data_IF_997042814610
#
_entry.id   IF_997042814610
#
_cell.length_a   1.000
_cell.length_b   1.000
_cell.length_c   1.000
_cell.angle_alpha   90.00
_cell.angle_beta   90.00
_cell.angle_gamma   90.00
#
_symmetry.space_group_name_H-M   'P 1'
#
loop_
_entity.id
_entity.type
_entity.pdbx_description
1 polymer ?
#
# COMPACT_ATOMS: atom_id res chain seq x y z
N UNK A 1 -54.29 -12.71 34.50
CA UNK A 1 -53.90 -13.65 33.01
C UNK A 1 -52.18 -13.24 33.59
N UNK A 2 -51.83 -14.13 33.24
CA UNK A 2 -52.21 -15.58 32.84
C UNK A 2 -50.58 -16.72 32.33
N UNK A 3 -50.26 -17.38 33.54
CA UNK A 3 -49.30 -18.37 33.54
C UNK A 3 -49.06 -19.24 32.70
N UNK A 4 -48.96 -20.00 31.25
CA UNK A 4 -48.73 -21.30 30.44
C UNK A 4 -47.64 -21.79 30.84
N UNK A 5 -48.16 -22.96 31.49
CA UNK A 5 -46.88 -24.44 31.79
C UNK A 5 -46.92 -25.24 30.91
N UNK A 6 -46.16 -25.23 30.40
CA UNK A 6 -45.69 -26.50 29.47
C UNK A 6 -45.34 -27.51 30.42
N UNK A 7 -46.52 -28.29 30.13
CA UNK A 7 -46.32 -29.83 30.64
C UNK A 7 -44.99 -30.85 29.96
N UNK A 8 -44.27 -31.44 29.89
CA UNK A 8 -44.10 -32.79 29.58
C UNK A 8 -43.99 -34.52 29.95
N UNK A 9 -44.49 -35.51 29.44
CA UNK A 9 -44.93 -36.56 29.60
C UNK A 9 -43.49 -36.72 30.45
N UNK A 10 -43.80 -37.71 32.03
CA UNK A 10 -42.52 -37.58 32.55
C UNK A 10 -42.46 -39.57 32.53
N UNK A 11 -40.42 -39.93 32.36
CA UNK A 11 -39.60 -40.43 32.70
C UNK A 11 -39.60 -41.78 33.50
N UNK A 12 -39.62 -42.66 33.94
CA UNK A 12 -40.19 -43.60 34.99
C UNK A 12 -38.63 -43.51 35.70
N UNK A 13 -38.46 -42.95 37.03
CA UNK A 13 -37.61 -43.13 37.94
C UNK A 13 -36.77 -41.83 38.90
N UNK A 14 -37.02 -40.37 39.07
CA UNK A 14 -36.56 -40.11 39.53
C UNK A 14 -37.17 -38.82 40.20
N UNK A 15 -36.84 -38.68 41.73
CA UNK A 15 -38.09 -38.10 42.53
C UNK A 15 -37.13 -36.60 42.43
N UNK A 16 -38.60 -35.54 41.57
CA UNK A 16 -38.13 -34.47 41.36
C UNK A 16 -38.10 -33.51 43.13
N UNK A 17 -37.18 -33.29 43.71
CA UNK A 17 -37.45 -32.04 44.64
C UNK A 17 -37.57 -30.45 43.61
N UNK A 18 -38.78 -29.92 43.90
CA UNK A 18 -38.88 -28.61 43.16
C UNK A 18 -38.34 -27.72 44.18
N UNK A 19 -37.21 -26.42 43.55
CA UNK A 19 -36.38 -25.99 44.54
C UNK A 19 -37.50 -24.69 43.77
N UNK A 20 -38.58 -24.12 44.70
CA UNK A 20 -38.59 -22.60 44.18
C UNK A 20 -38.02 -21.57 44.31
N UNK A 21 -36.99 -21.05 43.78
CA UNK A 21 -36.01 -20.38 43.68
C UNK A 21 -36.84 -18.41 43.93
N UNK A 22 -37.43 -17.90 44.70
CA UNK A 22 -37.80 -16.16 44.93
C UNK A 22 -36.86 -15.45 44.30
N UNK A 23 -36.75 -15.14 42.89
CA UNK A 23 -35.99 -14.17 42.60
C UNK A 23 -36.65 -12.68 43.12
N UNK A 24 -35.40 -12.15 44.08
CA UNK A 24 -35.70 -11.12 44.74
C UNK A 24 -36.05 -9.80 43.29
N UNK A 25 -36.66 -8.71 43.89
CA UNK A 25 -35.91 -7.49 42.81
C UNK A 25 -34.94 -6.83 42.79
N UNK A 26 -34.37 -6.99 43.82
CA UNK A 26 -32.38 -7.14 43.39
C UNK A 26 -31.82 -7.25 42.46
N UNK A 27 -32.40 -8.78 42.41
CA UNK A 27 -31.55 -9.38 41.27
C UNK A 27 -31.89 -9.54 40.10
N UNK A 28 -33.28 -9.08 39.60
CA UNK A 28 -33.52 -8.75 37.99
C UNK A 28 -33.16 -7.51 38.07
N UNK A 29 -32.70 -6.33 38.53
CA UNK A 29 -31.67 -5.10 38.49
C UNK A 29 -30.48 -5.29 38.34
N UNK A 30 -30.04 -6.80 39.04
CA UNK A 30 -28.32 -6.47 39.20
C UNK A 30 -28.18 -7.40 37.58
N UNK A 31 -28.89 -8.44 37.08
CA UNK A 31 -28.77 -8.42 35.98
C UNK A 31 -28.92 -8.02 34.78
N UNK A 32 -30.33 -6.52 34.70
CA UNK A 32 -30.55 -5.67 33.76
C UNK A 32 -28.84 -5.04 33.90
N UNK A 33 -28.61 -4.19 34.74
CA UNK A 33 -27.43 -3.66 34.78
C UNK A 33 -26.21 -4.32 34.12
N UNK A 34 -26.19 -5.63 34.57
CA UNK A 34 -24.79 -6.56 33.86
C UNK A 34 -24.81 -6.26 32.68
N UNK A 35 -26.45 -6.90 31.96
CA UNK A 35 -26.47 -6.45 30.98
C UNK A 35 -26.16 -5.45 29.47
N UNK A 36 -26.57 -4.28 30.56
CA UNK A 36 -26.67 -2.96 30.12
C UNK A 36 -24.70 -2.21 29.97
N UNK A 37 -23.94 -2.80 30.89
CA UNK A 37 -22.65 -3.00 31.08
C UNK A 37 -22.22 -3.63 29.99
N UNK A 38 -22.68 -4.94 29.69
CA UNK A 38 -22.21 -5.46 28.49
C UNK A 38 -22.49 -4.82 27.08
N UNK A 39 -23.25 -4.55 27.00
CA UNK A 39 -23.90 -3.64 25.70
C UNK A 39 -23.08 -2.52 25.65
N UNK A 40 -22.92 -1.80 26.68
CA UNK A 40 -21.51 -0.40 26.66
C UNK A 40 -20.25 -0.83 26.10
N UNK A 41 -19.67 -1.88 26.89
CA UNK A 41 -18.29 -2.19 26.57
C UNK A 41 -18.57 -3.31 25.33
N UNK A 42 -19.64 -4.09 24.30
CA UNK A 42 -19.64 -3.81 22.96
C UNK A 42 -20.10 -2.95 22.02
N UNK A 43 -20.50 -2.09 22.35
CA UNK A 43 -20.34 -0.97 21.81
C UNK A 43 -19.33 0.13 21.78
N UNK A 44 -18.78 0.25 22.67
CA UNK A 44 -17.33 1.05 22.86
C UNK A 44 -15.64 0.27 22.30
N UNK A 45 -16.15 -1.05 22.00
CA UNK A 45 -15.36 -2.00 21.03
C UNK A 45 -15.68 -1.77 19.90
N UNK A 46 -17.00 -1.75 19.87
CA UNK A 46 -17.26 -2.08 18.36
C UNK A 46 -16.98 -0.54 17.44
N UNK A 47 -17.12 0.56 18.19
CA UNK A 47 -16.48 1.99 17.99
C UNK A 47 -14.55 2.00 17.88
N UNK A 48 -14.35 1.20 18.49
CA UNK A 48 -12.75 1.06 19.02
C UNK A 48 -12.29 0.47 17.50
N UNK A 49 -13.01 -0.59 17.30
CA UNK A 49 -12.64 -1.33 15.90
C UNK A 49 -13.08 -0.57 14.94
N UNK A 50 -13.62 0.33 14.37
CA UNK A 50 -14.77 1.02 13.43
C UNK A 50 -13.47 2.02 13.71
N UNK A 51 -13.09 2.87 14.91
CA UNK A 51 -11.85 3.63 14.24
C UNK A 51 -10.76 2.89 13.81
N UNK A 52 -10.37 1.62 14.39
CA UNK A 52 -8.85 1.27 13.91
C UNK A 52 -9.28 1.01 12.56
N UNK A 53 -10.15 0.65 12.08
CA UNK A 53 -10.20 0.24 10.60
C UNK A 53 -10.40 1.19 9.64
N UNK A 54 -10.79 2.23 10.18
CA UNK A 54 -11.23 3.40 9.23
C UNK A 54 -10.03 4.62 9.47
N UNK A 55 -8.95 4.45 10.71
CA UNK A 55 -7.77 4.57 10.58
C UNK A 55 -6.60 3.58 9.62
N UNK A 56 -7.17 2.30 9.39
CA UNK A 56 -6.11 1.69 8.34
C UNK A 56 -6.59 1.96 7.31
N UNK A 57 -7.93 2.23 6.66
CA UNK A 57 -7.92 2.41 5.62
C UNK A 57 -7.87 3.79 4.88
N UNK A 58 -7.50 4.91 5.70
CA UNK A 58 -6.65 6.24 5.25
C UNK A 58 -5.11 6.03 5.21
N UNK A 59 -4.36 5.22 5.78
CA UNK A 59 -3.13 4.51 5.71
C UNK A 59 -2.76 4.53 4.11
N UNK A 60 -1.03 4.87 3.67
CA UNK A 60 -0.80 4.92 2.68
C UNK A 60 -0.50 3.54 1.78
N UNK A 61 -0.67 2.79 2.66
CA UNK A 61 -1.18 1.44 1.77
C UNK A 61 -2.09 0.87 1.52
N UNK A 62 -3.33 1.61 1.88
CA UNK A 62 -4.31 1.74 1.01
C UNK A 62 -4.80 2.59 -0.36
N UNK A 63 -3.74 3.05 -0.80
CA UNK A 63 -3.50 3.43 -1.65
C UNK A 63 -3.15 3.43 -3.13
N UNK A 64 -3.90 2.30 -3.37
CA UNK A 64 -3.26 1.10 -4.68
C UNK A 64 -4.38 1.23 -5.21
N UNK A 65 -4.04 0.79 -6.81
CA UNK A 65 -4.95 0.52 -8.34
C UNK A 65 -4.81 -1.08 -8.13
N UNK A 66 -5.81 -1.94 -8.62
CA UNK A 66 -6.08 -3.49 -8.99
C UNK A 66 -4.85 -3.57 -10.20
N UNK A 67 -4.69 -4.03 -10.87
CA UNK A 67 -3.90 -4.73 -12.03
C UNK A 67 -5.17 -4.16 -13.19
N UNK A 68 -5.83 -4.17 -13.23
CA UNK A 68 -7.14 -4.19 -13.82
C UNK A 68 -7.25 -2.92 -14.26
N UNK A 69 -7.15 -1.98 -13.20
CA UNK A 69 -7.13 -0.68 -13.32
C UNK A 69 -6.18 0.06 -13.78
N UNK A 70 -5.20 -0.40 -13.79
CA UNK A 70 -3.97 -0.05 -14.44
C UNK A 70 -4.09 -0.76 -16.12
N UNK A 71 -4.30 -1.66 -16.26
CA UNK A 71 -4.38 -1.97 -17.99
C UNK A 71 -5.93 -0.71 -18.47
N UNK A 72 -6.47 -0.97 -17.91
CA UNK A 72 -7.80 0.12 -18.20
C UNK A 72 -6.84 1.57 -17.98
N UNK A 73 -6.23 2.26 -17.45
CA UNK A 73 -5.63 3.31 -17.43
C UNK A 73 -4.65 3.65 -18.58
N UNK A 74 -4.06 2.39 -18.74
CA UNK A 74 -3.34 2.47 -20.17
C UNK A 74 -4.59 2.54 -21.68
N UNK A 75 -5.31 1.97 -21.06
CA UNK A 75 -5.82 2.01 -22.52
C UNK A 75 -6.55 3.91 -22.76
N UNK A 76 -7.19 3.82 -21.96
CA UNK A 76 -7.81 5.17 -21.73
C UNK A 76 -6.58 6.24 -22.36
N UNK A 77 -5.25 6.37 -21.48
CA UNK A 77 -4.16 7.21 -21.82
C UNK A 77 -3.83 6.99 -23.19
N UNK A 78 -3.72 5.75 -23.88
CA UNK A 78 -3.41 5.58 -25.45
C UNK A 78 -4.47 6.25 -26.43
N UNK A 79 -6.03 5.92 -25.83
CA UNK A 79 -7.25 6.61 -26.48
C UNK A 79 -6.76 7.79 -26.61
N UNK A 80 -6.99 8.53 -25.45
CA UNK A 80 -6.57 9.85 -25.37
C UNK A 80 -5.23 10.67 -26.14
N UNK A 81 -4.24 10.16 -26.37
CA UNK A 81 -2.91 10.69 -27.39
C UNK A 81 -2.86 9.85 -28.54
N UNK A 82 -3.79 8.63 -28.89
CA UNK A 82 -3.88 8.04 -29.80
C UNK A 82 -2.42 7.33 -30.10
N UNK A 83 -2.37 6.27 -30.75
CA UNK A 83 -1.64 5.55 -30.50
C UNK A 83 0.07 5.95 -30.67
N UNK A 84 0.20 6.47 -32.17
CA UNK A 84 1.64 6.95 -32.17
C UNK A 84 2.24 8.10 -31.02
N UNK A 85 1.64 8.60 -30.38
CA UNK A 85 2.09 9.95 -29.60
C UNK A 85 2.33 9.35 -28.38
N UNK A 86 1.08 7.82 -27.47
CA UNK A 86 1.13 7.48 -26.22
C UNK A 86 2.63 6.45 -26.68
N UNK A 87 3.17 6.21 -27.41
CA UNK A 87 5.07 5.40 -27.42
C UNK A 87 5.60 6.35 -27.09
N UNK A 88 5.43 7.84 -27.07
CA UNK A 88 6.24 8.97 -26.60
C UNK A 88 6.13 9.34 -25.02
N UNK A 89 4.95 9.10 -24.98
CA UNK A 89 4.30 9.31 -23.54
C UNK A 89 5.69 8.23 -22.31
N UNK A 90 5.74 9.62 -21.49
CA UNK A 90 6.97 8.81 -19.99
C UNK A 90 5.73 9.09 -18.58
N UNK A 91 5.87 8.88 -17.67
CA UNK A 91 4.82 8.74 -17.01
C UNK A 91 4.67 10.09 -16.50
N UNK A 92 6.01 11.04 -16.39
CA UNK A 92 5.36 12.26 -15.84
C UNK A 92 3.93 13.18 -16.80
N UNK A 93 4.45 12.61 -18.05
CA UNK A 93 3.18 13.15 -19.02
C UNK A 93 2.13 12.96 -18.87
N UNK A 94 1.68 11.65 -18.25
CA UNK A 94 0.28 10.68 -18.19
C UNK A 94 -0.15 11.13 -17.07
N UNK A 95 0.83 11.62 -15.90
CA UNK A 95 0.32 12.31 -14.47
C UNK A 95 -0.05 13.64 -15.06
N UNK A 96 0.51 14.53 -15.53
CA UNK A 96 0.30 15.86 -15.53
C UNK A 96 -1.36 16.07 -16.87
N UNK A 97 -1.51 15.13 -17.69
CA UNK A 97 -2.34 15.40 -18.62
C UNK A 97 -3.74 14.39 -18.01
N UNK A 98 -3.60 13.67 -17.19
CA UNK A 98 -4.81 12.91 -16.35
C UNK A 98 -4.92 12.87 -15.17
N UNK A 99 -3.75 12.33 -14.65
CA UNK A 99 -3.55 12.05 -12.63
C UNK A 99 -4.07 13.77 -12.25
N UNK A 100 -2.93 13.93 -12.21
CA UNK A 100 -3.51 15.77 -11.71
C UNK A 100 -4.80 16.01 -12.19
N UNK A 101 -5.22 16.20 -12.74
CA UNK A 101 -6.77 16.98 -12.93
C UNK A 101 -7.58 16.41 -12.04
N UNK A 102 -7.56 15.01 -12.43
CA UNK A 102 -8.55 14.39 -11.24
C UNK A 102 -8.01 14.41 -9.89
N UNK A 103 -6.47 14.33 -9.24
CA UNK A 103 -6.37 14.64 -7.73
C UNK A 103 -6.71 16.20 -7.69
N UNK A 104 -7.15 17.13 -8.14
CA UNK A 104 -7.32 18.47 -8.10
C UNK A 104 -8.71 18.59 -8.23
N UNK A 105 -9.71 17.80 -8.83
CA UNK A 105 -11.43 18.04 -8.82
C UNK A 105 -11.40 17.08 -7.41
N UNK A 106 -10.86 16.09 -7.52
CA UNK A 106 -11.19 15.23 -6.09
C UNK A 106 -10.75 15.92 -4.49
N UNK A 107 -9.56 16.40 -4.28
CA UNK A 107 -8.66 16.06 -3.18
C UNK A 107 -8.25 14.91 -2.84
N UNK A 108 -7.99 13.93 -3.46
CA UNK A 108 -7.61 12.73 -3.09
C UNK A 108 -6.53 12.60 -4.36
N UNK A 109 -5.60 11.24 -4.19
CA UNK A 109 -5.02 10.91 -5.33
C UNK A 109 -5.46 9.84 -6.25
N UNK A 110 -5.12 9.42 -7.39
CA UNK A 110 -5.90 9.09 -8.01
C UNK A 110 -6.44 7.20 -7.54
N UNK A 111 -5.68 6.78 -6.76
CA UNK A 111 -5.93 5.61 -6.12
C UNK A 111 -7.19 5.59 -5.67
N UNK A 112 -7.24 6.60 -4.46
CA UNK A 112 -8.77 6.89 -3.45
C UNK A 112 -9.57 7.30 -4.58
N UNK A 113 -9.57 7.90 -5.96
CA UNK A 113 -10.63 8.34 -6.71
C UNK A 113 -11.28 7.00 -7.00
N UNK A 114 -10.35 6.37 -7.72
CA UNK A 114 -10.98 5.12 -8.03
C UNK A 114 -11.69 3.63 -6.97
N UNK A 115 -10.85 3.61 -5.66
CA UNK A 115 -10.66 3.05 -4.44
C UNK A 115 -11.24 3.91 -3.51
N UNK A 116 -12.36 4.44 -3.13
CA UNK A 116 -13.08 5.39 -1.63
C UNK A 116 -12.91 4.64 -0.44
N UNK A 117 -12.95 2.89 -1.09
CA UNK A 117 -12.74 2.52 0.75
C UNK A 117 -11.32 1.94 0.76
N UNK A 118 -10.52 2.54 -0.44
CA UNK A 118 -9.06 1.78 -0.04
C UNK A 118 -8.64 0.35 -0.91
N UNK A 119 -7.74 0.52 -1.06
CA UNK A 119 -7.16 -0.91 -1.73
C UNK A 119 -5.73 -1.47 -1.48
N UNK A 120 -5.95 -2.63 -0.50
CA UNK A 120 -4.91 -2.64 0.22
C UNK A 120 -3.26 -3.19 -0.65
N UNK A 121 -2.03 -2.85 -0.39
CA UNK A 121 -1.39 -3.38 -1.20
C UNK A 121 -0.84 -4.39 -1.16
N UNK A 122 -0.26 -5.20 -2.03
CA UNK A 122 -0.17 -6.31 -2.22
C UNK A 122 1.42 -6.14 -3.01
N UNK A 123 1.36 -5.73 -4.32
CA UNK A 123 2.84 -5.06 -4.92
C UNK A 123 3.59 -4.05 -4.54
N UNK A 124 4.45 -3.54 -4.14
CA UNK A 124 5.46 -2.16 -3.88
C UNK A 124 5.62 -2.19 -5.27
N UNK A 125 5.60 -1.23 -6.33
CA UNK A 125 6.21 -0.85 -7.41
C UNK A 125 7.52 0.13 -7.13
N UNK A 126 8.54 0.27 -6.96
CA UNK A 126 9.94 1.37 -7.41
C UNK A 126 9.56 1.07 -8.99
N UNK A 127 9.53 2.40 -9.27
CA UNK A 127 10.34 2.72 -11.02
C UNK A 127 10.32 4.46 -11.16
N UNK A 128 11.13 5.02 -12.26
CA UNK A 128 11.09 6.22 -12.58
C UNK A 128 10.22 7.09 -13.28
N UNK A 129 10.02 8.28 -12.99
CA UNK A 129 9.79 9.20 -13.64
C UNK A 129 9.55 9.57 -14.93
N UNK A 130 10.74 9.42 -15.47
CA UNK A 130 11.47 9.68 -16.73
C UNK A 130 10.83 8.75 -17.53
N UNK A 131 10.49 7.04 -17.52
CA UNK A 131 10.15 6.20 -17.75
C UNK A 131 8.92 5.99 -19.37
N UNK A 132 9.73 5.18 -20.33
CA UNK A 132 8.23 5.67 -21.35
C UNK A 132 6.75 4.77 -20.55
N UNK A 133 5.39 4.92 -20.96
CA UNK A 133 4.83 4.82 -19.91
C UNK A 133 4.33 3.23 -20.55
N UNK A 134 3.65 3.41 -21.48
CA UNK A 134 3.59 2.55 -22.45
C UNK A 134 4.49 0.94 -21.78
N UNK A 135 5.84 0.82 -21.52
CA UNK A 135 6.66 0.04 -21.26
C UNK A 135 6.71 -0.38 -20.05
N UNK A 136 6.30 0.44 -18.99
CA UNK A 136 5.97 0.53 -17.94
C UNK A 136 5.00 -0.56 -17.74
N UNK A 137 3.65 -0.40 -17.65
CA UNK A 137 2.67 -1.03 -18.17
C UNK A 137 2.60 -2.47 -18.65
N UNK A 138 3.54 -2.42 -19.80
CA UNK A 138 3.90 -3.91 -20.55
C UNK A 138 4.53 -4.80 -19.80
N UNK A 139 5.75 -3.95 -19.18
CA UNK A 139 6.51 -4.70 -17.84
C UNK A 139 5.90 -5.43 -16.78
N UNK A 140 4.80 -4.62 -16.06
CA UNK A 140 4.25 -5.32 -15.19
C UNK A 140 3.08 -6.46 -15.60
N UNK A 141 2.60 -5.79 -16.69
CA UNK A 141 1.57 -7.13 -16.96
C UNK A 141 2.42 -8.61 -17.59
N UNK A 142 3.58 -8.34 -18.13
CA UNK A 142 4.62 -9.39 -17.95
C UNK A 142 5.01 -10.08 -16.86
N UNK A 143 5.10 -9.55 -15.72
CA UNK A 143 5.11 -10.19 -14.36
C UNK A 143 4.16 -10.50 -13.73
N UNK A 144 2.95 -10.13 -14.30
CA UNK A 144 1.91 -10.34 -13.51
C UNK A 144 0.82 -11.78 -14.14
N UNK A 145 1.33 -11.79 -15.81
CA UNK A 145 0.42 -12.11 -16.67
C UNK A 145 -0.09 -13.84 -16.21
N UNK A 146 1.27 -14.44 -15.69
CA UNK A 146 1.09 -16.00 -15.30
C UNK A 146 0.35 -16.08 -13.93
N UNK A 147 0.18 -15.11 -13.38
CA UNK A 147 -0.47 -15.27 -11.46
C UNK A 147 -1.94 -15.33 -11.71
N UNK A 148 -2.73 -16.66 -11.31
CA UNK A 148 -4.07 -16.84 -11.23
C UNK A 148 -4.63 -15.28 -10.17
N UNK A 149 -4.09 -15.10 -9.48
CA UNK A 149 -4.96 -13.63 -8.34
C UNK A 149 -3.87 -12.45 -8.72
N UNK A 150 -4.14 -11.21 -9.39
CA UNK A 150 -3.47 -10.42 -9.94
C UNK A 150 -3.33 -9.32 -8.45
N UNK A 151 -2.14 -8.52 -8.14
CA UNK A 151 -2.09 -8.00 -6.93
C UNK A 151 -2.62 -6.77 -7.38
N UNK A 152 -2.89 -6.33 -6.13
CA UNK A 152 -3.13 -4.81 -5.99
C UNK A 152 -1.65 -3.86 -5.41
N UNK A 153 -1.20 -2.96 -6.64
CA UNK A 153 -0.96 -2.31 -7.18
C UNK A 153 -0.32 -0.68 -6.30
N UNK A 154 0.79 -0.91 -5.40
CA UNK A 154 1.09 0.59 -4.96
C UNK A 154 2.74 0.89 -5.97
N UNK A 155 1.88 2.59 -6.69
CA UNK A 155 2.92 3.10 -7.83
C UNK A 155 2.61 4.80 -7.41
N UNK A 156 3.86 4.97 -6.96
CA UNK A 156 3.43 6.68 -6.21
C UNK A 156 3.23 7.22 -7.26
N UNK A 157 3.09 7.22 -8.64
CA UNK A 157 2.11 8.37 -9.50
C UNK A 157 0.53 8.00 -9.89
N UNK A 158 0.00 6.62 -8.96
CA UNK A 158 -1.28 6.95 -8.68
C UNK A 158 -1.72 7.11 -6.77
N UNK A 159 -0.48 6.67 -6.28
CA UNK A 159 -1.34 6.48 -4.31
C UNK A 159 -1.04 8.30 -4.29
N UNK A 160 -0.36 9.00 -4.29
CA UNK A 160 0.08 9.79 -4.37
C UNK A 160 -1.17 11.09 -4.52
N UNK A 161 -1.64 12.15 -3.51
CA UNK A 161 -2.35 13.11 -4.24
C UNK A 161 -0.92 14.43 -5.23
N UNK A 162 -1.65 13.89 -6.75
CA UNK A 162 -0.97 14.96 -7.34
C UNK A 162 -1.01 15.71 -7.80
N UNK A 163 -0.43 16.83 -8.19
CA UNK A 163 -0.24 18.80 -8.31
C UNK A 163 0.91 18.99 -8.43
N UNK A 164 1.02 20.10 -7.65
CA UNK A 164 2.58 21.11 -7.57
C UNK A 164 3.52 20.56 -7.09
N UNK A 165 4.75 20.33 -7.05
CA UNK A 165 6.03 20.18 -6.51
C UNK A 165 5.60 20.33 -5.10
N UNK A 166 4.98 21.33 -4.27
CA UNK A 166 4.53 21.71 -2.78
C UNK A 166 3.27 20.57 -2.72
N UNK A 167 2.26 20.62 -3.57
CA UNK A 167 1.58 19.26 -2.67
C UNK A 167 2.11 17.94 -2.73
N UNK A 168 2.70 17.26 -3.59
CA UNK A 168 3.63 16.11 -3.64
C UNK A 168 4.87 16.47 -2.27
N UNK A 169 5.77 17.42 -1.95
CA UNK A 169 6.43 17.36 -0.80
C UNK A 169 5.59 17.23 0.70
N UNK A 170 4.61 18.34 0.60
CA UNK A 170 3.81 18.35 1.92
C UNK A 170 3.52 16.60 2.32
N UNK A 171 3.32 15.99 1.38
CA UNK A 171 3.10 14.04 2.16
C UNK A 171 4.14 13.21 2.34
N UNK A 172 5.37 14.30 1.85
CA UNK A 172 6.37 13.36 1.49
C UNK A 172 7.63 14.03 2.48
N UNK A 173 7.19 14.88 3.30
CA UNK A 173 8.29 15.82 4.38
C UNK A 173 7.36 15.74 5.73
N UNK A 174 7.48 14.15 5.97
CA UNK A 174 7.56 13.85 6.84
C UNK A 174 8.51 13.84 8.85
N UNK A 175 8.40 14.06 9.84
CA UNK A 175 9.53 14.00 10.62
C UNK A 175 10.66 12.60 10.57
N UNK A 176 10.37 11.43 10.45
CA UNK A 176 10.99 10.50 10.10
C UNK A 176 10.97 9.76 8.82
N UNK A 177 11.82 9.47 8.33
CA UNK A 177 11.22 8.58 6.42
C UNK A 177 10.63 7.51 6.60
N UNK A 178 10.31 6.61 7.70
CA UNK A 178 9.78 5.69 7.92
C UNK A 178 8.14 5.91 7.64
N UNK A 179 7.70 7.09 8.26
CA UNK A 179 6.18 7.65 8.10
C UNK A 179 6.01 7.97 6.69
N UNK A 180 7.27 8.35 5.82
CA UNK A 180 6.65 8.48 4.40
C UNK A 180 5.52 7.04 3.64
N UNK A 181 5.06 8.06 2.77
CA UNK A 181 3.45 7.30 1.81
C UNK A 181 4.53 5.80 1.56
N UNK A 182 5.63 6.11 1.00
CA UNK A 182 6.38 5.08 0.55
C UNK A 182 7.08 3.90 1.39
N UNK A 183 7.38 4.48 2.63
CA UNK A 183 7.98 3.46 3.41
C UNK A 183 6.38 2.67 3.89
N UNK A 184 5.59 3.43 4.56
CA UNK A 184 4.20 2.39 4.98
C UNK A 184 3.30 2.21 3.83
N UNK A 185 4.00 2.06 2.76
CA UNK A 185 3.21 1.22 1.94
C UNK A 185 3.88 0.37 1.43
N UNK A 186 5.27 0.33 1.21
CA UNK A 186 6.03 -0.88 1.04
C UNK A 186 6.29 -1.55 2.82
N UNK A 187 6.25 -1.32 3.74
CA UNK A 187 6.34 -1.72 4.66
C UNK A 187 5.16 -3.07 5.13
N UNK A 188 3.40 -2.82 3.99
CA UNK A 188 2.58 -3.72 4.15
C UNK A 188 2.35 -4.53 3.11
N UNK A 189 3.33 -4.33 2.10
CA UNK A 189 3.31 -5.16 0.70
C UNK A 189 3.74 -6.91 1.19
N UNK A 190 3.19 -7.16 0.36
CA UNK A 190 3.88 -8.87 -0.08
C UNK A 190 5.10 -8.77 -0.98
N UNK A 191 5.08 -7.99 -1.69
CA UNK A 191 6.52 -8.20 -2.92
C UNK A 191 6.62 -6.91 -3.38
N UNK A 192 7.94 -6.43 -3.16
CA UNK A 192 8.79 -5.47 -3.93
C UNK A 192 8.72 -5.63 -5.40
N UNK A 193 8.53 -4.89 -6.16
CA UNK A 193 8.19 -4.69 -8.03
C UNK A 193 9.42 -3.95 -8.21
N UNK A 194 10.78 -4.05 -9.30
CA UNK A 194 11.71 -3.38 -9.72
C UNK A 194 11.12 -3.46 -11.22
N UNK A 195 10.54 -1.92 -11.45
CA UNK A 195 10.47 -1.67 -12.93
C UNK A 195 11.25 -1.27 -13.59
N UNK A 196 12.26 -1.52 -14.28
CA UNK A 196 13.34 -1.15 -15.12
C UNK A 196 12.95 -0.70 -16.24
N UNK A 197 13.25 0.38 -17.04
CA UNK A 197 13.29 0.71 -17.87
C UNK A 197 14.74 1.22 -19.47
N UNK A 198 14.45 1.79 -20.62
CA UNK A 198 15.88 1.85 -21.27
C UNK A 198 16.06 3.52 -21.20
N UNK A 199 15.40 4.30 -20.77
CA UNK A 199 15.70 5.90 -20.71
C UNK A 199 16.24 6.40 -19.39
N UNK A 200 15.73 5.95 -18.26
CA UNK A 200 16.72 6.68 -17.30
C UNK A 200 17.09 5.38 -15.94
N UNK A 201 18.52 5.36 -15.57
CA UNK A 201 18.79 4.25 -14.45
C UNK A 201 17.61 4.57 -12.99
N UNK A 202 16.84 4.09 -12.65
CA UNK A 202 15.72 3.86 -11.66
C UNK A 202 16.82 4.21 -10.28
N UNK A 203 18.04 4.01 -10.06
CA UNK A 203 19.07 4.17 -9.09
C UNK A 203 19.90 5.39 -8.89
N UNK A 204 19.50 6.11 -9.79
CA UNK A 204 19.79 7.12 -9.67
C UNK A 204 18.80 8.34 -9.20
N UNK A 205 17.96 7.70 -8.91
CA UNK A 205 16.93 8.16 -8.16
C UNK A 205 17.05 8.13 -6.70
N UNK A 206 17.01 8.71 -6.11
CA UNK A 206 17.34 8.95 -4.40
C UNK A 206 16.14 8.27 -3.60
N UNK A 207 15.05 8.27 -3.84
CA UNK A 207 14.06 7.70 -3.33
C UNK A 207 13.62 6.16 -3.92
N UNK A 208 14.33 5.72 -4.93
CA UNK A 208 14.24 4.64 -5.72
C UNK A 208 15.47 3.44 -4.73
N UNK A 209 16.54 4.39 -4.11
CA UNK A 209 17.64 4.13 -3.56
C UNK A 209 16.74 3.63 -1.64
N UNK A 210 16.25 4.57 -1.79
CA UNK A 210 15.35 4.89 -0.27
C UNK A 210 14.57 3.36 0.00
N UNK A 211 13.69 2.58 -1.19
CA UNK A 211 12.92 1.97 -1.44
C UNK A 211 13.77 0.57 -1.28
N UNK A 212 15.04 0.86 -1.91
CA UNK A 212 15.84 -0.74 -1.64
C UNK A 212 16.18 -1.17 -0.67
N UNK A 213 16.47 0.31 0.23
CA UNK A 213 17.20 0.21 1.50
C UNK A 213 16.00 -0.36 2.44
N UNK A 214 14.99 -0.03 2.32
CA UNK A 214 13.40 -0.29 3.35
C UNK A 214 13.47 -1.63 2.65
N UNK A 215 12.50 -1.90 1.69
CA UNK A 215 12.91 -3.65 0.93
C UNK A 215 13.79 -4.51 1.80
N UNK A 216 14.97 -4.06 1.79
CA UNK A 216 16.16 -4.95 2.80
C UNK A 216 15.86 -4.97 4.11
N UNK A 217 15.67 -4.05 4.37
CA UNK A 217 15.04 -3.50 6.37
C UNK A 217 14.11 -4.59 6.72
N UNK A 218 13.16 -4.74 5.59
CA UNK A 218 11.76 -5.54 5.65
C UNK A 218 11.84 -6.69 4.95
N UNK A 219 12.76 -7.16 4.91
CA UNK A 219 13.27 -8.82 4.66
C UNK A 219 12.57 -9.47 3.49
N UNK A 220 12.63 -8.44 2.23
CA UNK A 220 12.12 -8.78 0.77
C UNK A 220 13.29 -10.05 0.24
N UNK A 221 14.38 -9.06 0.23
CA UNK A 221 15.34 -9.98 -0.33
C UNK A 221 16.09 -11.53 0.33
N UNK A 222 15.98 -12.53 -0.59
CA UNK A 222 15.89 -12.70 -2.27
C UNK A 222 14.63 -12.48 -2.66
N UNK A 223 13.52 -13.25 -1.62
CA UNK A 223 12.20 -14.02 -2.04
C UNK A 223 10.91 -13.08 -2.78
N UNK A 224 11.00 -12.38 -2.09
CA UNK A 224 10.05 -11.11 -2.26
C UNK A 224 9.97 -10.09 -3.47
N UNK A 225 10.74 -10.14 -4.30
CA UNK A 225 11.62 -9.65 -5.12
C UNK A 225 11.73 -9.86 -6.67
N UNK A 226 10.18 -9.45 -7.29
CA UNK A 226 10.08 -9.49 -9.09
C UNK A 226 11.35 -7.98 -9.51
N UNK A 227 11.87 -8.53 -10.53
CA UNK A 227 12.80 -7.56 -11.31
C UNK A 227 11.90 -7.68 -12.81
N UNK A 228 11.23 -6.14 -13.68
CA UNK A 228 10.81 -6.92 -15.07
C UNK A 228 11.22 -5.46 -15.75
N UNK A 229 11.13 -5.42 -17.27
CA UNK A 229 12.13 -4.28 -18.20
C UNK A 229 13.15 -4.74 -18.35
N UNK A 230 13.58 -4.08 -19.53
CA UNK A 230 15.21 -3.82 -19.86
C UNK A 230 16.21 -3.56 -18.93
N UNK A 231 17.59 -5.18 -19.10
CA UNK A 231 18.65 -4.14 -18.45
C UNK A 231 19.67 -3.39 -18.73
N UNK A 232 19.08 -2.35 -19.23
CA UNK A 232 19.96 -1.24 -20.20
C UNK A 232 20.90 -0.22 -19.16
N UNK A 233 21.08 -0.59 -18.14
CA UNK A 233 21.70 -0.05 -17.18
C UNK A 233 22.36 -1.28 -16.26
N UNK A 234 22.60 -2.44 -16.70
CA UNK A 234 23.57 -3.46 -16.01
C UNK A 234 24.98 -2.92 -15.63
N UNK A 235 25.73 -2.27 -16.86
CA UNK A 235 27.02 -1.61 -16.57
C UNK A 235 27.07 -0.59 -15.66
N UNK A 236 26.01 0.05 -15.22
CA UNK A 236 25.90 1.52 -14.24
C UNK A 236 26.60 1.21 -13.12
N UNK A 237 27.56 1.79 -12.61
CA UNK A 237 28.55 1.76 -10.97
C UNK A 237 27.94 2.44 -10.03
N UNK A 238 26.93 3.57 -10.18
CA UNK A 238 26.63 4.33 -9.19
C UNK A 238 25.90 3.32 -8.20
N UNK A 239 26.00 4.25 -6.82
CA UNK A 239 25.75 4.14 -5.39
C UNK A 239 24.89 4.47 -5.25
N UNK A 240 24.43 4.10 -3.62
CA UNK A 240 23.23 5.59 -3.19
C UNK A 240 23.87 6.94 -2.84
N UNK A 241 24.92 6.88 -2.76
CA UNK A 241 25.17 8.56 -2.49
C UNK A 241 25.35 9.33 -4.01
N UNK A 242 25.63 8.43 -4.75
CA UNK A 242 25.48 9.40 -6.23
C UNK A 242 24.39 8.85 -6.99
N UNK A 243 22.93 8.83 -5.87
CA UNK A 243 21.35 9.07 -6.12
C UNK A 243 20.81 10.83 -6.10
N UNK A 244 20.09 10.55 -6.97
CA UNK A 244 19.22 12.45 -7.37
C UNK A 244 17.93 12.53 -7.08
N UNK A 245 17.75 13.73 -6.60
CA UNK A 245 16.34 13.81 -6.76
C UNK A 245 16.16 15.31 -6.98
N UNK A 246 14.74 15.13 -7.76
CA UNK A 246 14.59 16.97 -8.24
C UNK A 246 14.14 18.40 -6.94
N UNK A 247 14.00 17.33 -5.82
CA UNK A 247 13.95 18.49 -4.58
C UNK A 247 14.94 18.09 -3.88
N UNK A 248 15.98 18.97 -3.63
CA UNK A 248 17.25 18.38 -2.87
C UNK A 248 17.41 18.26 -0.90
N UNK A 249 16.00 18.72 -1.09
CA UNK A 249 15.70 18.85 0.55
C UNK A 249 15.10 16.80 0.66
N UNK A 250 14.60 16.04 -0.22
CA UNK A 250 14.42 14.43 -0.45
C UNK A 250 15.53 14.00 0.03
N UNK A 251 16.63 14.45 -1.20
CA UNK A 251 18.27 13.88 -1.29
C UNK A 251 18.76 14.53 0.16
N UNK A 252 18.77 15.24 0.82
CA UNK A 252 19.23 15.32 2.03
C UNK A 252 19.22 14.81 2.84
N UNK A 253 17.45 14.50 3.02
CA UNK A 253 16.83 14.24 4.17
C UNK A 253 17.39 12.21 3.76
N UNK A 254 16.73 11.55 3.22
CA UNK A 254 17.52 10.18 2.47
C UNK A 254 18.88 9.69 2.79
N UNK A 255 19.74 10.66 2.58
CA UNK A 255 21.21 10.40 2.74
C UNK A 255 21.55 10.48 4.03
N UNK A 256 20.97 11.53 5.00
CA UNK A 256 21.24 11.81 5.95
C UNK A 256 20.87 10.34 6.55
N UNK A 257 19.76 9.68 6.28
CA UNK A 257 19.00 8.08 7.35
C UNK A 257 19.98 7.33 6.48
N UNK A 258 20.47 7.04 5.35
CA UNK A 258 21.36 6.25 5.10
C UNK A 258 22.74 6.87 5.86
N UNK A 259 23.19 7.62 5.67
CA UNK A 259 24.65 7.70 6.88
C UNK A 259 24.29 7.67 8.48
N UNK A 260 23.30 7.13 9.16
CA UNK A 260 23.23 6.85 10.15
C UNK A 260 23.84 5.15 10.38
N UNK A 261 23.21 4.71 8.93
CA UNK A 261 23.62 2.99 9.02
C UNK A 261 25.61 3.01 8.82
N UNK A 262 25.92 1.69 9.45
CA UNK A 262 27.10 1.02 9.74
C UNK A 262 27.48 1.09 8.02
N UNK A 263 28.69 1.22 7.63
CA UNK A 263 29.35 1.06 6.41
C UNK A 263 29.04 0.06 5.62
N UNK A 264 29.35 -1.04 6.07
CA UNK A 264 28.93 -2.05 5.57
C UNK A 264 27.33 -2.36 5.05
N UNK A 265 26.17 -2.04 5.53
CA UNK A 265 25.07 -1.62 5.18
C UNK A 265 24.43 -1.30 4.30
N UNK A 266 25.61 0.32 3.67
CA UNK A 266 25.41 0.76 2.65
C UNK A 266 26.18 0.22 1.23
N UNK A 267 27.08 -0.65 1.46
CA UNK A 267 27.83 -1.88 0.65
C UNK A 267 26.92 -2.90 0.25
N UNK A 268 26.45 -3.50 1.19
CA UNK A 268 25.53 -4.27 0.90
C UNK A 268 24.13 -3.76 -0.22
N UNK A 269 23.36 -2.42 0.39
CA UNK A 269 22.52 -2.01 -0.77
C UNK A 269 23.24 -1.65 -2.04
N UNK A 270 24.29 -1.41 -2.29
CA UNK A 270 25.36 -1.16 -3.05
C UNK A 270 25.10 -2.16 -4.12
N UNK A 271 25.84 -3.77 -3.42
CA UNK A 271 25.60 -4.86 -3.61
C UNK A 271 23.81 -5.46 -4.37
N UNK A 272 22.85 -4.61 -3.98
CA UNK A 272 21.90 -5.38 -4.32
C UNK A 272 21.41 -4.23 -5.23
N UNK A 273 21.46 -3.05 -5.46
CA UNK A 273 21.85 -2.44 -6.50
C UNK A 273 22.24 -2.70 -7.73
N UNK A 274 23.29 -3.16 -7.65
CA UNK A 274 24.25 -4.20 -8.96
C UNK A 274 23.56 -5.42 -9.19
N UNK A 275 23.07 -5.83 -8.33
CA UNK A 275 22.52 -7.15 -8.99
C UNK A 275 21.07 -6.98 -9.55
N UNK A 276 19.87 -5.93 -8.92
CA UNK A 276 18.93 -5.66 -9.71
C UNK A 276 19.11 -4.95 -11.22
N UNK A 277 19.97 -4.23 -11.42
CA UNK A 277 20.88 -3.71 -12.86
C UNK A 277 20.61 -4.96 -13.64
N UNK A 278 21.03 -6.15 -13.10
CA UNK A 278 22.12 -6.85 -14.27
C UNK A 278 21.47 -8.44 -14.12
N UNK A 279 20.04 -8.75 -13.15
CA UNK A 279 19.12 -9.82 -13.30
C UNK A 279 18.88 -10.29 -14.36
N UNK A 280 18.47 -11.47 -15.09
CA UNK A 280 17.73 -11.71 -16.78
C UNK A 280 17.22 -12.12 -16.04
N UNK A 281 15.60 -11.88 -17.01
CA UNK A 281 14.63 -12.98 -16.80
C UNK A 281 14.55 -13.48 -17.96
#
# INVERSE_FOLDING_TARGET
>A
GGFTTHSFPPFPGSTYTTISMAVTPTCLAFVSYERELYLLDMESNLELITHDYLGKKNTSAYASISFDQLIQFRNEAREKYGPNDFLQKKMYHVVDDIVKPICAQTNTSYARYLNPNGLHTEAFVTHCWGEPFGQFVESIEAAFKSRFHKPNLWICAFALVQGSGEVVQKQVDVPRLEDSPFVQALKQSKSFVVVRNPNVDIYSRVWCVCEVYFAKKFGFFPKSVDVVGPRSFSHAVSGCMDAESSNPKDKYTILRELMKEKFEVIEEIDGLIRKLRDISH
#
